data_IF_396586866994
#
_entry.id   IF_396586866994
#
_cell.length_a   1.000
_cell.length_b   1.000
_cell.length_c   1.000
_cell.angle_alpha   90.00
_cell.angle_beta   90.00
_cell.angle_gamma   90.00
#
_symmetry.space_group_name_H-M   'P 1'
#
loop_
_entity.id
_entity.type
_entity.pdbx_description
1 polymer ?
#
# COMPACT_ATOMS: atom_id res chain seq x y z
N UNK A 1 79.23 9.21 21.34
CA UNK A 1 79.71 7.27 22.02
C UNK A 1 77.89 7.49 21.99
N UNK A 2 77.13 6.11 21.65
CA UNK A 2 76.60 4.95 21.86
C UNK A 2 75.13 6.06 22.35
N UNK A 3 74.05 5.24 22.13
CA UNK A 3 73.39 4.17 20.66
C UNK A 3 71.87 4.55 20.30
N UNK A 4 71.93 4.55 19.40
CA UNK A 4 70.62 4.21 17.70
C UNK A 4 70.09 3.18 18.70
N UNK A 5 68.64 3.42 18.87
CA UNK A 5 67.28 1.93 19.16
C UNK A 5 66.85 1.72 18.06
N UNK A 6 66.92 0.66 17.12
CA UNK A 6 66.00 0.01 15.79
C UNK A 6 64.69 -0.22 16.20
N UNK A 7 63.31 0.82 16.24
CA UNK A 7 62.13 0.13 16.55
C UNK A 7 62.04 -0.75 15.25
N UNK A 8 61.67 -1.71 15.14
CA UNK A 8 61.15 -2.79 14.45
C UNK A 8 59.69 -2.69 13.89
N UNK A 9 59.66 -2.77 12.79
CA UNK A 9 58.25 -2.31 12.00
C UNK A 9 57.85 -3.41 11.63
N UNK A 10 56.63 -3.71 12.42
CA UNK A 10 55.56 -5.29 12.36
C UNK A 10 54.86 -5.07 11.25
N UNK A 11 55.04 -5.67 9.86
CA UNK A 11 53.56 -5.84 8.82
C UNK A 11 52.82 -6.50 8.93
N UNK A 12 51.69 -6.12 9.29
CA UNK A 12 50.26 -7.02 9.11
C UNK A 12 50.08 -7.75 7.94
N UNK A 13 50.09 -8.73 7.43
CA UNK A 13 49.21 -8.94 6.24
C UNK A 13 47.47 -8.74 6.15
N UNK A 14 47.91 -7.54 5.10
CA UNK A 14 45.84 -7.44 4.82
C UNK A 14 45.42 -8.75 4.13
N UNK A 15 44.79 -9.40 4.82
CA UNK A 15 43.44 -10.30 4.02
C UNK A 15 42.55 -10.08 3.28
N UNK A 16 42.47 -9.75 2.10
CA UNK A 16 41.70 -9.51 1.36
C UNK A 16 40.04 -10.22 2.09
N UNK A 17 39.52 -9.86 2.46
CA UNK A 17 37.83 -10.47 2.84
C UNK A 17 36.82 -10.04 1.71
N UNK A 18 37.12 -11.18 0.65
CA UNK A 18 35.52 -10.58 -0.50
C UNK A 18 33.91 -10.64 0.19
N UNK A 19 33.74 -9.36 -0.37
CA UNK A 19 32.57 -9.01 0.00
C UNK A 19 31.45 -10.08 -1.27
N UNK A 20 31.04 -10.87 -0.37
CA UNK A 20 30.17 -11.70 -0.93
C UNK A 20 29.20 -11.05 -0.97
N UNK A 21 28.33 -10.55 -2.26
CA UNK A 21 27.12 -9.94 -2.67
C UNK A 21 25.65 -10.44 -1.59
N UNK A 22 25.11 -9.79 -1.09
CA UNK A 22 24.27 -10.40 -0.59
C UNK A 22 23.13 -10.66 -1.50
N UNK A 23 22.81 -11.98 -1.44
CA UNK A 23 21.93 -12.70 -2.23
C UNK A 23 20.64 -12.61 -2.00
N UNK A 24 19.76 -11.44 -2.55
CA UNK A 24 18.42 -11.31 -2.58
C UNK A 24 17.48 -12.36 -2.98
N UNK A 25 17.94 -13.42 -1.95
CA UNK A 25 16.58 -14.65 -1.77
C UNK A 25 15.30 -13.71 -2.01
N UNK A 26 14.79 -13.62 -3.25
CA UNK A 26 13.28 -13.26 -3.16
C UNK A 26 12.31 -14.44 -2.59
N UNK A 27 12.32 -14.49 -1.09
CA UNK A 27 11.41 -15.36 -0.65
C UNK A 27 9.78 -15.42 -1.24
N UNK A 28 9.84 -16.04 -2.54
CA UNK A 28 8.23 -16.15 -3.30
C UNK A 28 7.63 -17.28 -2.31
N UNK A 29 6.90 -16.25 -1.10
CA UNK A 29 5.96 -17.15 -0.41
C UNK A 29 5.13 -18.11 -1.29
N UNK A 30 5.58 -19.20 -1.49
CA UNK A 30 4.53 -20.09 -2.07
C UNK A 30 2.97 -20.29 -1.51
N UNK A 31 1.87 -19.54 -2.55
CA UNK A 31 0.76 -19.83 -1.53
C UNK A 31 0.08 -20.99 -0.79
N UNK A 32 -0.09 -20.53 0.36
CA UNK A 32 0.00 -22.29 1.63
C UNK A 32 -1.52 -22.91 0.88
N UNK A 33 -1.25 -23.67 0.90
CA UNK A 33 -1.84 -25.25 0.40
C UNK A 33 -3.39 -24.95 0.45
N UNK A 34 -4.20 -24.73 -0.20
CA UNK A 34 -5.70 -24.42 -0.24
C UNK A 34 -5.89 -22.70 -1.02
N UNK A 35 -4.78 -21.82 -1.58
CA UNK A 35 -4.57 -20.70 -1.61
C UNK A 35 -4.66 -20.70 -3.73
N UNK A 36 -5.58 -19.57 -4.31
CA UNK A 36 -4.92 -19.57 -5.90
C UNK A 36 -4.71 -18.17 -6.23
N UNK A 37 -3.33 -17.95 -6.46
CA UNK A 37 -3.36 -16.72 -6.94
C UNK A 37 -4.08 -16.01 -7.79
N UNK A 38 -5.12 -15.17 -7.83
CA UNK A 38 -5.92 -14.90 -9.09
C UNK A 38 -4.80 -13.65 -10.07
N UNK A 39 -4.47 -12.30 -9.13
CA UNK A 39 -3.73 -11.55 -9.33
C UNK A 39 -2.96 -10.91 -8.35
N UNK A 40 -1.76 -10.41 -8.68
CA UNK A 40 -0.60 -9.53 -8.15
C UNK A 40 -0.13 -7.94 -9.14
N UNK A 41 -0.28 -7.02 -8.08
CA UNK A 41 0.95 -6.01 -8.91
C UNK A 41 1.45 -5.12 -7.70
N UNK A 42 2.05 -4.55 -8.12
CA UNK A 42 3.52 -3.65 -7.29
C UNK A 42 3.04 -2.19 -7.65
N UNK A 43 3.95 -1.22 -6.89
CA UNK A 43 4.23 -0.04 -7.27
C UNK A 43 5.30 0.36 -6.39
N UNK A 44 6.64 1.29 -6.92
CA UNK A 44 7.16 1.58 -5.85
C UNK A 44 6.74 3.03 -5.46
N UNK A 45 6.77 2.89 -3.79
CA UNK A 45 6.70 4.30 -2.77
C UNK A 45 7.29 5.45 -2.60
N UNK A 46 8.44 5.55 -3.73
CA UNK A 46 9.77 6.34 -3.72
C UNK A 46 10.19 6.93 -5.18
N UNK A 47 8.63 6.83 -6.00
CA UNK A 47 9.35 7.29 -7.76
C UNK A 47 8.33 8.24 -7.96
N UNK A 48 7.58 8.96 -7.15
CA UNK A 48 6.22 9.66 -8.03
C UNK A 48 6.90 11.33 -8.41
N UNK A 49 7.66 11.95 -7.38
CA UNK A 49 8.49 13.05 -8.37
C UNK A 49 9.99 13.39 -8.05
N UNK A 50 10.52 14.15 -8.44
CA UNK A 50 11.87 13.98 -8.06
C UNK A 50 12.05 14.68 -6.58
N UNK A 51 11.06 15.31 -6.40
CA UNK A 51 11.51 15.56 -4.99
C UNK A 51 11.27 15.01 -3.77
N UNK A 52 11.77 14.34 -3.06
CA UNK A 52 11.80 13.39 -1.83
C UNK A 52 10.88 14.22 -0.95
N UNK A 53 10.43 15.30 -0.28
CA UNK A 53 9.45 15.26 0.67
C UNK A 53 7.95 15.07 0.27
N UNK A 54 7.66 15.53 -0.99
CA UNK A 54 6.54 14.90 -1.63
C UNK A 54 6.21 13.35 -1.78
N UNK A 55 7.41 12.74 -2.25
CA UNK A 55 7.20 10.75 -2.24
C UNK A 55 7.21 10.76 -0.96
N UNK A 56 8.19 11.37 0.14
CA UNK A 56 7.76 10.68 1.92
C UNK A 56 6.26 10.94 2.29
N UNK A 57 5.85 12.25 1.58
CA UNK A 57 3.96 12.64 2.29
C UNK A 57 3.54 11.27 1.33
N UNK A 58 3.56 10.97 -0.04
CA UNK A 58 2.79 10.33 -0.52
C UNK A 58 3.02 8.84 0.39
N UNK A 59 3.94 8.37 0.37
CA UNK A 59 4.23 6.56 0.76
C UNK A 59 3.80 6.93 2.28
N UNK A 60 3.41 8.10 3.27
CA UNK A 60 3.46 7.90 4.84
C UNK A 60 1.85 8.26 4.55
N UNK A 61 0.89 8.55 3.82
CA UNK A 61 -0.23 8.52 3.83
C UNK A 61 -0.74 7.30 3.34
N UNK A 62 -0.07 6.62 2.25
CA UNK A 62 -0.82 5.19 1.81
C UNK A 62 -0.61 4.51 2.95
N UNK A 63 1.00 3.96 3.48
CA UNK A 63 1.55 3.32 5.26
C UNK A 63 0.18 3.79 5.90
N UNK A 64 -0.09 4.80 5.94
CA UNK A 64 -1.40 5.17 7.24
C UNK A 64 -2.53 4.83 6.41
N UNK A 65 -2.70 4.47 5.78
CA UNK A 65 -4.49 4.16 4.80
C UNK A 65 -4.33 2.71 5.28
N UNK A 66 -3.35 2.17 5.04
CA UNK A 66 -3.30 0.62 5.56
C UNK A 66 -3.48 0.41 6.86
N UNK A 67 -2.60 1.22 7.68
CA UNK A 67 -2.82 0.89 9.60
C UNK A 67 -4.23 1.30 9.84
N UNK A 68 -4.79 2.27 9.08
CA UNK A 68 -6.21 1.83 9.51
C UNK A 68 -7.13 1.36 9.08
N UNK A 69 -7.00 0.44 7.59
CA UNK A 69 -7.52 -0.49 7.60
C UNK A 69 -7.13 -1.69 8.00
N UNK A 70 -5.94 -1.90 8.48
CA UNK A 70 -5.54 -3.24 9.57
C UNK A 70 -6.26 -3.15 10.64
N UNK A 71 -6.55 -1.88 11.58
CA UNK A 71 -6.86 -1.58 12.80
C UNK A 71 -5.62 -1.18 13.81
N UNK A 72 -4.33 -1.10 13.30
CA UNK A 72 -3.51 -0.57 14.13
C UNK A 72 -3.82 1.08 14.20
N UNK A 73 -4.18 1.83 13.38
CA UNK A 73 -4.38 3.22 14.48
C UNK A 73 -6.15 3.59 14.06
N UNK A 74 -6.63 3.86 14.70
CA UNK A 74 -7.69 4.48 14.81
C UNK A 74 -8.13 6.24 14.56
N UNK A 75 -7.06 6.38 15.57
CA UNK A 75 -7.23 7.47 15.57
C UNK A 75 -5.61 8.21 15.29
N UNK A 76 -5.31 9.62 15.60
CA UNK A 76 -4.13 10.57 15.04
C UNK A 76 -3.23 10.07 16.57
N UNK A 77 -3.93 9.87 17.55
CA UNK A 77 -2.64 9.36 19.22
C UNK A 77 -2.37 8.30 19.03
N UNK A 78 -2.86 7.37 17.83
CA UNK A 78 -2.10 5.87 17.86
C UNK A 78 -1.18 5.63 16.75
N UNK A 79 -1.24 7.14 16.31
CA UNK A 79 0.45 6.87 15.22
C UNK A 79 1.23 6.67 15.29
N UNK A 80 2.16 5.41 15.18
CA UNK A 80 3.83 5.44 15.75
C UNK A 80 4.16 5.29 14.49
N UNK A 81 4.64 6.60 13.52
CA UNK A 81 5.52 6.45 12.44
C UNK A 81 6.60 5.45 12.34
N UNK A 82 7.45 4.99 13.02
CA UNK A 82 8.71 4.04 13.08
C UNK A 82 7.62 2.50 12.97
N UNK A 83 6.52 2.69 13.14
CA UNK A 83 5.69 0.79 13.21
C UNK A 83 5.50 1.18 12.14
N UNK A 84 4.36 2.34 11.73
CA UNK A 84 3.86 1.89 10.13
C UNK A 84 4.85 2.21 9.49
N UNK A 85 6.34 2.46 9.12
CA UNK A 85 7.50 2.28 8.04
C UNK A 85 7.90 0.69 8.03
N UNK A 86 8.11 0.10 9.02
CA UNK A 86 8.49 -1.15 8.65
C UNK A 86 7.64 -1.67 7.91
N UNK A 87 8.72 -2.97 7.11
CA UNK A 87 7.97 -3.81 6.13
C UNK A 87 6.65 -5.14 7.29
N UNK A 88 5.55 -5.06 6.37
CA UNK A 88 4.47 -5.88 6.75
C UNK A 88 4.01 -6.19 5.94
N UNK A 89 3.20 -7.63 6.83
CA UNK A 89 1.88 -7.96 5.47
C UNK A 89 0.61 -8.37 6.30
N UNK A 90 -0.17 -7.79 5.70
CA UNK A 90 -1.61 -7.81 6.01
C UNK A 90 -3.19 -8.16 4.68
N UNK A 91 -3.76 -8.72 5.41
CA UNK A 91 -4.82 -9.34 4.44
C UNK A 91 -6.26 -9.09 4.77
N UNK A 92 -6.73 -8.99 3.99
CA UNK A 92 -8.74 -9.43 4.50
C UNK A 92 -8.69 -9.69 3.76
N UNK A 93 -10.37 -10.80 4.01
CA UNK A 93 -11.00 -11.81 3.65
C UNK A 93 -12.13 -11.17 2.73
N UNK A 94 -12.46 -11.59 1.16
CA UNK A 94 -14.39 -11.07 0.98
C UNK A 94 -14.73 -12.02 0.77
N UNK A 95 -16.21 -12.28 1.51
CA UNK A 95 -16.79 -13.64 1.13
C UNK A 95 -18.09 -12.98 -0.26
N UNK A 96 -18.02 -14.18 -0.62
CA UNK A 96 -18.99 -13.91 -1.94
C UNK A 96 -20.17 -12.89 -1.67
N UNK A 97 -20.22 -12.31 -2.89
CA UNK A 97 -21.61 -11.46 -2.67
C UNK A 97 -20.94 -10.30 -1.60
N UNK A 98 -19.97 -10.61 -1.16
CA UNK A 98 -19.48 -9.52 -0.01
C UNK A 98 -18.67 -8.11 -0.86
N UNK A 99 -18.38 -6.98 -0.12
CA UNK A 99 -18.24 -5.77 -1.30
C UNK A 99 -17.48 -4.86 -0.53
N UNK A 100 -15.82 -5.12 -0.63
CA UNK A 100 -14.79 -3.68 -0.18
C UNK A 100 -15.93 -2.51 -1.01
N UNK A 101 -15.55 -1.25 0.12
CA UNK A 101 -15.35 -0.12 -0.43
C UNK A 101 -14.31 1.03 0.22
N UNK A 102 -14.07 1.92 -0.27
CA UNK A 102 -12.49 2.63 -0.16
C UNK A 102 -13.08 3.16 1.36
N UNK A 103 -14.26 3.97 1.29
CA UNK A 103 -14.41 4.75 2.55
C UNK A 103 -15.88 4.37 2.57
N UNK A 104 -17.07 4.45 3.68
CA UNK A 104 -18.46 3.98 4.44
C UNK A 104 -19.14 5.01 3.92
N UNK A 105 -18.79 6.16 2.84
CA UNK A 105 -19.76 6.94 2.46
C UNK A 105 -20.22 5.96 0.91
N UNK A 106 -21.46 5.54 0.76
CA UNK A 106 -21.14 4.47 0.09
C UNK A 106 -23.08 4.30 -0.89
N UNK A 107 -22.77 4.31 -2.07
CA UNK A 107 -24.02 4.59 -2.72
C UNK A 107 -25.01 3.36 -1.95
N UNK A 108 -26.26 3.28 -2.36
CA UNK A 108 -27.44 2.79 -1.31
C UNK A 108 -27.42 1.25 -1.87
N UNK A 109 -26.75 0.73 -3.37
CA UNK A 109 -27.06 -0.40 -3.46
C UNK A 109 -25.69 -1.59 -3.07
N UNK A 110 -25.04 -0.78 -2.42
CA UNK A 110 -23.89 -1.52 -1.91
C UNK A 110 -23.85 -1.63 0.14
N UNK A 111 -24.95 -0.84 0.26
CA UNK A 111 -24.96 -0.85 1.92
C UNK A 111 -25.09 -2.04 2.59
N UNK A 112 -26.37 -2.95 1.90
CA UNK A 112 -26.06 -4.12 2.60
C UNK A 112 -25.11 -5.61 1.91
N UNK A 113 -24.33 -5.10 1.22
CA UNK A 113 -23.15 -6.18 0.71
C UNK A 113 -21.70 -5.30 1.28
N UNK A 114 -21.88 -4.01 1.89
CA UNK A 114 -20.11 -3.47 2.60
C UNK A 114 -19.97 -4.23 3.44
N UNK A 115 -18.53 -5.19 3.42
CA UNK A 115 -18.01 -6.08 4.44
C UNK A 115 -16.71 -5.01 5.29
N UNK A 116 -15.85 -4.69 4.18
CA UNK A 116 -14.62 -3.83 4.46
C UNK A 116 -14.62 -2.43 4.43
N UNK A 117 -13.88 -1.26 5.02
CA UNK A 117 -13.82 -0.28 3.95
C UNK A 117 -11.58 0.17 4.56
N UNK A 118 -11.87 1.25 4.13
CA UNK A 118 -10.12 1.73 4.97
C UNK A 118 -10.54 2.10 6.19
N UNK A 119 -11.41 2.38 6.60
CA UNK A 119 -11.65 3.40 8.14
C UNK A 119 -11.14 4.38 7.88
N UNK A 120 -11.00 5.04 7.25
CA UNK A 120 -10.36 6.33 7.10
C UNK A 120 -10.52 7.64 5.99
N UNK A 121 -10.83 8.70 6.84
CA UNK A 121 -11.48 10.26 5.74
C UNK A 121 -10.45 10.73 5.37
N UNK A 122 -8.99 10.34 5.14
CA UNK A 122 -7.81 11.01 4.41
C UNK A 122 -7.60 12.87 4.62
N UNK A 123 -8.04 13.50 6.35
CA UNK A 123 -7.67 14.06 6.66
C UNK A 123 -6.63 14.24 7.76
N UNK A 124 -6.84 15.77 8.42
CA UNK A 124 -5.73 16.17 9.00
C UNK A 124 -5.72 15.40 10.66
N UNK A 125 -6.89 15.75 10.95
CA UNK A 125 -7.61 15.19 12.00
C UNK A 125 -7.27 13.73 12.58
N UNK A 126 -7.30 12.98 11.10
CA UNK A 126 -6.87 11.43 11.66
C UNK A 126 -5.40 10.67 11.02
N UNK A 127 -4.32 12.15 11.17
CA UNK A 127 -3.36 12.60 10.86
C UNK A 127 -2.54 11.84 9.75
N UNK A 128 -3.10 12.27 8.35
CA UNK A 128 -3.14 12.16 7.21
C UNK A 128 -2.14 13.64 7.09
N UNK A 129 -1.09 13.14 6.10
CA UNK A 129 -0.08 14.73 5.70
C UNK A 129 0.03 15.10 4.23
N UNK A 130 0.06 16.12 3.98
CA UNK A 130 -0.32 17.09 3.02
C UNK A 130 1.30 17.70 2.74
N UNK A 131 1.55 17.45 0.68
CA UNK A 131 2.74 18.30 0.06
C UNK A 131 2.61 19.87 0.16
N UNK A 132 1.19 20.60 1.01
CA UNK A 132 1.26 21.91 0.85
C UNK A 132 -0.21 22.07 -0.08
N UNK A 133 -0.97 21.07 -0.64
CA UNK A 133 -2.04 21.46 -1.08
C UNK A 133 -3.89 20.75 -0.86
N UNK A 134 -2.88 19.26 -0.72
CA UNK A 134 -4.36 18.58 0.02
C UNK A 134 -3.89 17.70 0.81
N UNK A 135 -4.56 17.36 2.02
CA UNK A 135 -4.81 15.99 3.12
C UNK A 135 -4.49 15.08 2.15
N UNK A 136 -3.94 13.64 2.49
CA UNK A 136 -4.28 12.31 2.32
C UNK A 136 -3.83 11.93 0.43
N UNK A 137 -2.68 12.93 -0.39
CA UNK A 137 -1.87 12.52 -0.96
C UNK A 137 -1.55 11.14 -0.70
N UNK A 138 -1.66 10.39 -2.04
CA UNK A 138 -1.63 9.29 -2.24
C UNK A 138 -2.55 8.18 -1.72
N UNK A 139 -3.77 8.45 -1.42
CA UNK A 139 -4.74 7.43 -1.37
C UNK A 139 -5.75 7.40 -2.51
N UNK A 140 -5.68 8.15 -3.61
CA UNK A 140 -6.09 7.82 -4.97
C UNK A 140 -5.21 6.55 -5.63
N UNK A 141 -3.64 6.87 -5.16
CA UNK A 141 -2.82 6.06 -5.67
C UNK A 141 -3.19 4.17 -5.15
N UNK A 142 -3.24 4.08 -4.29
CA UNK A 142 -3.41 3.30 -3.22
C UNK A 142 -4.71 2.45 -4.03
N UNK A 143 -5.86 3.57 -4.02
CA UNK A 143 -7.18 3.10 -4.32
C UNK A 143 -6.85 2.12 -6.52
N UNK A 144 -6.06 3.04 -6.97
CA UNK A 144 -5.62 2.97 -8.07
C UNK A 144 -4.88 1.26 -8.33
N UNK A 145 -3.96 1.00 -7.28
CA UNK A 145 -3.51 -0.77 -7.59
C UNK A 145 -4.29 -1.29 -6.76
N UNK A 146 -5.73 -1.34 -6.39
CA UNK A 146 -6.37 -1.70 -5.40
C UNK A 146 -7.06 -2.51 -7.04
N UNK A 147 -7.89 -1.39 -7.54
CA UNK A 147 -8.83 -1.47 -8.87
C UNK A 147 -7.72 -2.12 -9.83
N UNK A 148 -6.63 -2.14 -10.00
CA UNK A 148 -5.98 -2.91 -11.17
C UNK A 148 -6.13 -4.05 -10.76
N UNK A 149 -5.42 -4.65 -9.72
CA UNK A 149 -5.32 -6.19 -9.15
C UNK A 149 -6.68 -6.75 -9.08
N UNK A 150 -7.93 -5.94 -8.44
CA UNK A 150 -8.92 -6.24 -8.42
C UNK A 150 -9.85 -6.93 -9.91
N UNK A 151 -9.60 -5.74 -11.02
CA UNK A 151 -10.08 -5.93 -12.03
C UNK A 151 -9.66 -7.48 -12.93
N UNK A 152 -7.92 -7.19 -12.65
CA UNK A 152 -7.61 -8.63 -13.37
C UNK A 152 -7.48 -10.08 -12.61
N UNK A 153 -8.14 -10.05 -11.41
CA UNK A 153 -8.21 -11.00 -10.68
C UNK A 153 -9.86 -11.37 -11.35
N UNK A 154 -10.32 -10.44 -12.40
CA UNK A 154 -12.00 -10.82 -12.57
C UNK A 154 -12.92 -11.08 -11.40
N UNK A 155 -12.70 -9.52 -10.68
CA UNK A 155 -13.71 -9.03 -9.34
C UNK A 155 -14.67 -7.85 -10.57
N UNK A 156 -15.96 -7.91 -9.65
CA UNK A 156 -16.88 -6.82 -10.17
C UNK A 156 -16.41 -5.53 -9.73
N UNK A 157 -16.24 -4.55 -10.15
CA UNK A 157 -15.51 -3.77 -9.93
C UNK A 157 -16.34 -2.19 -10.31
N UNK A 158 -16.41 -1.19 -9.58
CA UNK A 158 -16.74 0.23 -9.84
C UNK A 158 -16.03 1.33 -9.26
N UNK A 159 -15.83 2.06 -10.48
CA UNK A 159 -14.97 3.33 -9.92
C UNK A 159 -15.67 4.18 -10.97
N UNK A 160 -16.72 5.55 -9.97
CA UNK A 160 -17.21 6.39 -10.72
C UNK A 160 -16.26 7.22 -11.67
N UNK A 161 -15.40 7.63 -10.90
CA UNK A 161 -14.65 8.96 -11.11
C UNK A 161 -12.84 8.89 -11.13
N UNK A 162 -12.70 8.68 -12.46
CA UNK A 162 -11.13 8.39 -12.71
C UNK A 162 -10.42 9.62 -12.45
N UNK A 163 -8.86 9.04 -11.93
CA UNK A 163 -8.18 9.93 -11.58
C UNK A 163 -7.09 10.03 -12.79
N UNK A 164 -7.77 10.75 -13.92
CA UNK A 164 -7.06 11.43 -14.96
C UNK A 164 -6.04 12.66 -15.13
N UNK A 165 -6.54 13.41 -14.23
CA UNK A 165 -5.51 14.91 -14.01
C UNK A 165 -4.19 14.69 -13.70
N UNK A 166 -3.21 13.70 -13.19
CA UNK A 166 -2.20 13.21 -12.83
C UNK A 166 -1.88 11.71 -13.20
N UNK A 167 -0.53 11.32 -13.58
CA UNK A 167 0.37 10.55 -13.79
C UNK A 167 0.24 9.62 -12.52
N UNK A 168 0.28 9.07 -12.57
CA UNK A 168 0.82 7.53 -11.21
C UNK A 168 1.86 6.81 -12.00
N UNK A 169 3.19 6.67 -11.32
CA UNK A 169 3.86 5.91 -11.76
C UNK A 169 3.63 4.46 -11.51
N UNK A 170 4.20 3.50 -12.66
CA UNK A 170 3.67 1.80 -12.52
C UNK A 170 2.03 1.56 -12.90
N UNK A 171 1.29 2.34 -12.54
CA UNK A 171 -0.16 2.19 -12.76
C UNK A 171 -0.37 2.68 -14.09
N UNK A 172 -1.45 1.93 -14.80
CA UNK A 172 -1.94 2.38 -16.06
C UNK A 172 -2.92 3.43 -15.86
N UNK A 173 -3.43 3.98 -17.02
CA UNK A 173 -4.23 5.62 -16.85
C UNK A 173 -5.58 4.65 -16.31
N UNK A 174 -6.22 3.78 -17.34
CA UNK A 174 -7.08 3.27 -17.02
C UNK A 174 -7.30 2.43 -15.66
N UNK A 175 -6.33 2.60 -14.89
CA UNK A 175 -6.81 1.69 -13.20
C UNK A 175 -7.03 3.27 -12.12
N UNK A 176 -6.81 4.10 -13.03
CA UNK A 176 -6.66 5.51 -12.07
C UNK A 176 -8.05 5.54 -11.83
N UNK A 177 -8.28 5.62 -10.31
CA UNK A 177 -9.74 5.90 -9.27
C UNK A 177 -9.34 7.17 -8.84
N UNK A 178 -9.83 8.28 -8.61
CA UNK A 178 -10.61 9.54 -8.09
C UNK A 178 -10.98 9.16 -6.35
N UNK A 179 -10.47 9.04 -5.71
CA UNK A 179 -10.92 9.01 -3.49
C UNK A 179 -10.74 10.23 -3.40
N UNK A 180 -12.38 10.34 -2.31
CA UNK A 180 -12.23 11.56 -1.68
C UNK A 180 -13.28 11.41 -0.46
N UNK A 181 -13.18 11.92 0.60
CA UNK A 181 -14.57 11.77 1.49
C UNK A 181 -14.42 13.45 1.95
N UNK A 182 -15.25 14.19 1.81
CA UNK A 182 -15.55 15.66 2.20
C UNK A 182 -16.71 15.57 3.42
N UNK A 183 -16.08 15.34 4.45
CA UNK A 183 -17.49 15.29 5.51
C UNK A 183 -18.59 16.28 5.37
N UNK A 184 -19.79 15.54 5.24
CA UNK A 184 -21.08 16.15 4.80
C UNK A 184 -21.36 16.34 3.37
N UNK A 185 -20.99 16.01 2.61
CA UNK A 185 -21.16 15.36 1.21
C UNK A 185 -21.40 14.08 0.55
N UNK A 186 -22.32 13.43 0.85
CA UNK A 186 -22.35 12.07 0.90
C UNK A 186 -22.57 12.04 -0.63
N UNK A 187 -23.25 12.52 -1.09
CA UNK A 187 -23.46 12.11 -2.74
C UNK A 187 -21.89 12.68 -3.47
N UNK A 188 -21.46 13.38 -3.08
CA UNK A 188 -19.43 13.67 -3.83
C UNK A 188 -19.11 12.42 -3.53
N UNK A 189 -18.80 12.44 -2.19
CA UNK A 189 -18.07 11.20 -1.86
C UNK A 189 -18.36 9.68 -2.22
N UNK A 190 -19.54 9.41 -2.55
CA UNK A 190 -19.85 8.22 -3.30
C UNK A 190 -19.83 8.04 -4.68
N UNK A 191 -19.50 9.48 -5.52
CA UNK A 191 -18.73 9.53 -6.70
C UNK A 191 -17.33 8.88 -6.94
N UNK A 192 -16.53 9.28 -5.60
CA UNK A 192 -15.36 9.34 -5.43
C UNK A 192 -14.85 8.13 -4.49
N UNK A 193 -15.42 6.51 -4.85
CA UNK A 193 -15.12 5.47 -4.07
C UNK A 193 -14.66 4.96 -4.76
N UNK A 194 -14.36 3.76 -4.61
CA UNK A 194 -13.67 2.08 -5.10
C UNK A 194 -14.67 1.14 -4.45
N UNK A 195 -15.52 0.27 -5.06
CA UNK A 195 -16.51 -0.83 -5.13
C UNK A 195 -15.72 -1.55 -5.48
N UNK A 196 -15.81 -2.96 -5.05
CA UNK A 196 -15.02 -4.21 -5.34
C UNK A 196 -15.89 -5.27 -4.29
N UNK A 197 -16.74 -6.06 -5.35
CA UNK A 197 -17.62 -6.83 -4.95
C UNK A 197 -16.73 -8.43 -5.42
N UNK A 198 -17.13 -9.08 -4.65
CA UNK A 198 -16.71 -10.69 -4.64
C UNK A 198 -17.82 -11.38 -5.43
N UNK A 199 -18.10 -11.44 -7.00
CA UNK A 199 -18.34 -11.93 -7.65
C UNK A 199 -18.32 -13.57 -7.87
N UNK A 200 -16.93 -13.91 -7.65
CA UNK A 200 -17.01 -15.56 -7.42
C UNK A 200 -17.78 -16.37 -6.21
N UNK A 201 -17.84 -17.52 -6.42
CA UNK A 201 -18.37 -18.53 -5.56
C UNK A 201 -17.75 -18.93 -4.35
N UNK A 202 -16.44 -18.27 -4.16
CA UNK A 202 -15.35 -18.93 -3.07
C UNK A 202 -15.13 -17.76 -2.44
N UNK A 203 -14.65 -17.13 -0.94
CA UNK A 203 -13.77 -16.53 -0.80
C UNK A 203 -12.72 -15.96 -1.25
N UNK A 204 -12.37 -14.31 -1.34
CA UNK A 204 -10.88 -14.16 -1.84
C UNK A 204 -10.35 -13.19 -0.21
N UNK A 205 -8.90 -13.16 -0.69
CA UNK A 205 -7.74 -12.72 0.33
C UNK A 205 -7.21 -11.72 -0.61
N UNK A 206 -7.09 -10.31 -0.40
CA UNK A 206 -6.34 -9.23 -0.42
C UNK A 206 -5.74 -9.42 0.26
N UNK A 207 -4.31 -9.47 -0.02
CA UNK A 207 -3.00 -9.48 0.52
C UNK A 207 -2.15 -8.28 0.15
N UNK A 208 -1.70 -7.41 1.46
CA UNK A 208 -0.59 -6.03 0.71
C UNK A 208 0.54 -6.90 1.82
N UNK A 209 1.56 -6.51 0.66
CA UNK A 209 2.85 -6.53 1.13
C UNK A 209 3.98 -5.43 0.87
N UNK A 210 4.64 -4.90 2.02
CA UNK A 210 5.40 -3.71 1.92
C UNK A 210 6.61 -4.37 2.59
N UNK A 211 7.52 -4.25 1.30
CA UNK A 211 9.11 -4.19 1.94
C UNK A 211 9.73 -3.80 0.75
N UNK A 212 11.04 -3.10 1.24
CA UNK A 212 11.92 -2.68 0.29
C UNK A 212 11.64 -0.91 -0.24
N UNK A 213 10.63 -0.57 0.10
CA UNK A 213 9.95 0.78 -0.06
C UNK A 213 8.80 0.44 -1.67
N UNK A 214 8.80 -0.65 -1.55
CA UNK A 214 7.73 -1.74 -2.55
C UNK A 214 6.41 -1.90 -2.05
N UNK A 215 4.95 -2.06 -2.73
CA UNK A 215 3.78 -1.90 -2.19
C UNK A 215 3.38 -2.94 -3.44
N UNK A 216 3.46 -3.98 -2.66
CA UNK A 216 2.50 -5.11 -3.58
C UNK A 216 1.38 -5.68 -3.03
N UNK A 217 0.23 -5.59 -4.37
CA UNK A 217 -1.27 -5.81 -3.68
C UNK A 217 -1.85 -7.53 -4.60
N UNK A 218 -1.59 -8.69 -3.82
CA UNK A 218 -2.16 -9.13 -4.33
C UNK A 218 -3.89 -10.32 -3.87
N UNK A 219 -4.26 -10.66 -4.86
CA UNK A 219 -5.71 -10.95 -4.61
C UNK A 219 -5.17 -13.07 -4.99
N UNK A 220 -6.06 -13.50 -3.88
CA UNK A 220 -6.21 -14.93 -3.84
C UNK A 220 -7.71 -15.77 -3.64
N UNK A 221 -7.98 -16.99 -4.33
CA UNK A 221 -8.75 -17.83 -3.66
C UNK A 221 -8.74 -18.80 -2.73
N UNK A 222 -8.88 -18.53 -1.88
CA UNK A 222 -9.62 -19.26 -0.92
C UNK A 222 -10.49 -20.69 -1.17
N UNK A 223 -9.70 -22.08 -0.96
CA UNK A 223 -10.29 -22.84 -0.74
C UNK A 223 -10.86 -23.73 0.23
#
# INVERSE_FOLDING_TARGET
MVKKSLQTLIILPLTFGSFLGADSTQHFVSPLRGEYLLAHREMSLDNRYENKFVNDVFKNNILLNLAHMNGRVSKASDIKWDEIAKPFQYEFKLDPNKTFTFHEDVKATYRETLAKTTNAHFNAQEGFKTDGYLFGDGICHLASLINWVAKEAGLSVEALTNHDFANIPDIPKEFGVSIYNIPGSLGSNELQNLYITNNKAKPISFKFEYLDNKLKVSVVELN
#
